data_IF_084888201291
#
_entry.id   IF_084888201291
#
_cell.length_a   1.000
_cell.length_b   1.000
_cell.length_c   1.000
_cell.angle_alpha   90.00
_cell.angle_beta   90.00
_cell.angle_gamma   90.00
#
_symmetry.space_group_name_H-M   'P 1'
#
loop_
_entity.id
_entity.type
_entity.pdbx_description
1 polymer ?
#
# COMPACT_ATOMS: atom_id res chain seq x y z
N UNK A 1 22.92 23.11 -7.51
CA UNK A 1 21.15 22.65 -7.57
C UNK A 1 20.72 21.45 -7.09
N UNK A 2 19.71 21.52 -5.87
CA UNK A 2 19.88 21.04 -4.77
C UNK A 2 18.58 20.43 -5.81
N UNK A 3 18.95 18.82 -5.77
CA UNK A 3 18.37 17.87 -6.08
C UNK A 3 17.08 17.70 -5.38
N UNK A 4 15.89 17.17 -6.36
CA UNK A 4 14.28 17.67 -5.86
C UNK A 4 14.52 16.42 -4.90
N UNK A 5 13.80 16.32 -4.04
CA UNK A 5 13.36 15.08 -2.92
C UNK A 5 13.18 13.77 -3.90
N UNK A 6 13.46 12.62 -3.79
CA UNK A 6 13.17 11.63 -3.96
C UNK A 6 11.97 10.59 -3.50
N UNK A 7 10.61 10.91 -4.34
CA UNK A 7 9.46 9.74 -3.68
C UNK A 7 9.58 8.58 -4.48
N UNK A 8 9.68 7.43 -3.60
CA UNK A 8 9.33 5.95 -3.95
C UNK A 8 7.85 5.72 -3.76
N UNK A 9 7.05 5.52 -4.74
CA UNK A 9 5.63 4.96 -4.86
C UNK A 9 5.84 3.43 -5.54
N UNK A 10 4.82 2.60 -4.29
CA UNK A 10 4.69 1.20 -4.35
C UNK A 10 3.06 0.77 -4.30
N UNK A 11 2.65 -0.01 -5.41
CA UNK A 11 0.99 0.26 -5.39
C UNK A 11 0.71 -1.24 -4.86
N UNK A 12 -0.49 -1.02 -4.74
CA UNK A 12 -0.97 -2.22 -4.14
C UNK A 12 -1.84 -3.32 -5.02
N UNK A 13 -2.28 -4.51 -4.41
CA UNK A 13 -2.98 -5.14 -5.82
C UNK A 13 -3.85 -5.11 -7.12
N UNK A 14 -4.33 -5.75 -7.52
CA UNK A 14 -4.83 -5.77 -8.74
C UNK A 14 -4.24 -4.96 -9.92
N UNK A 15 -4.03 -3.55 -9.68
CA UNK A 15 -3.22 -2.85 -10.61
C UNK A 15 -2.29 -2.35 -10.62
N UNK A 16 -0.62 -1.69 -11.72
CA UNK A 16 0.03 -1.05 -12.10
C UNK A 16 0.09 0.22 -11.26
N UNK A 17 1.77 0.45 -11.49
CA UNK A 17 2.00 1.77 -10.65
C UNK A 17 1.56 2.70 -11.51
N UNK A 18 1.21 2.88 -12.85
CA UNK A 18 0.83 3.69 -13.88
C UNK A 18 -1.06 4.07 -13.43
N UNK A 19 -1.35 3.34 -13.47
CA UNK A 19 -3.07 3.48 -12.96
C UNK A 19 -3.37 3.40 -11.27
N UNK A 20 -2.32 3.32 -10.57
CA UNK A 20 -2.56 3.16 -9.17
C UNK A 20 -2.15 4.64 -8.94
N UNK A 21 -0.79 5.21 -9.39
CA UNK A 21 -0.29 6.57 -8.93
C UNK A 21 -0.60 7.93 -9.79
N UNK A 22 -2.06 7.63 -10.94
CA UNK A 22 -2.07 8.64 -11.63
C UNK A 22 -2.42 9.94 -11.05
N UNK A 23 -2.94 9.77 -10.18
CA UNK A 23 -3.46 11.24 -9.50
C UNK A 23 -2.35 12.14 -8.62
N UNK A 24 -0.90 11.13 -8.95
CA UNK A 24 0.25 11.95 -8.37
C UNK A 24 1.02 12.46 -9.50
N UNK A 25 0.51 12.47 -10.83
CA UNK A 25 1.11 13.39 -11.72
C UNK A 25 2.08 14.06 -11.44
N UNK A 26 1.00 15.47 -11.12
CA UNK A 26 1.55 16.57 -10.98
C UNK A 26 2.46 16.72 -9.53
N UNK A 27 2.97 15.58 -9.19
CA UNK A 27 4.07 15.92 -7.97
C UNK A 27 5.47 15.44 -8.72
N UNK A 28 5.26 15.16 -9.95
CA UNK A 28 6.47 15.41 -10.70
C UNK A 28 7.14 17.20 -11.14
N UNK A 29 6.34 17.91 -10.62
CA UNK A 29 6.81 19.24 -10.89
C UNK A 29 7.69 19.34 -9.59
N UNK A 30 7.44 18.69 -8.24
CA UNK A 30 8.41 19.01 -6.85
C UNK A 30 8.99 18.10 -6.61
N UNK A 31 8.92 16.69 -6.93
CA UNK A 31 9.44 15.70 -6.57
C UNK A 31 10.40 14.68 -7.25
N UNK A 32 11.48 14.14 -7.32
CA UNK A 32 12.06 12.92 -8.40
C UNK A 32 11.01 11.77 -7.84
N UNK A 33 9.55 11.69 -8.89
CA UNK A 33 8.84 10.37 -8.81
C UNK A 33 9.39 8.71 -9.20
N UNK A 34 9.49 8.18 -8.77
CA UNK A 34 10.13 6.41 -8.65
C UNK A 34 9.15 5.53 -8.57
N UNK A 35 8.04 5.36 -9.27
CA UNK A 35 7.00 4.10 -9.42
C UNK A 35 6.87 2.47 -9.75
N UNK A 36 7.77 1.47 -9.41
CA UNK A 36 8.37 0.63 -10.11
C UNK A 36 7.13 -0.22 -9.91
N UNK A 37 6.90 -0.86 -11.43
CA UNK A 37 5.41 -1.73 -11.09
C UNK A 37 6.36 -3.31 -10.70
N UNK A 38 5.70 -3.49 -9.74
CA UNK A 38 5.54 -5.04 -8.65
C UNK A 38 5.70 -6.41 -9.62
N UNK A 39 6.49 -7.46 -8.91
CA UNK A 39 6.24 -8.54 -9.84
C UNK A 39 4.86 -9.02 -10.51
N UNK A 40 4.52 -9.63 -11.64
CA UNK A 40 3.23 -10.16 -11.83
C UNK A 40 2.21 -9.21 -12.77
N UNK A 41 2.75 -7.99 -12.46
CA UNK A 41 1.81 -6.79 -13.10
C UNK A 41 2.25 -6.13 -14.29
N UNK A 42 1.25 -6.05 -15.60
CA UNK A 42 1.60 -4.99 -16.93
C UNK A 42 2.79 -4.32 -16.65
N UNK A 43 3.50 -4.04 -17.56
CA UNK A 43 3.77 -4.97 -18.96
C UNK A 43 4.60 -6.22 -18.25
N UNK A 44 4.86 -6.78 -17.15
CA UNK A 44 5.35 -7.92 -16.78
C UNK A 44 4.94 -9.07 -17.11
N UNK A 45 4.91 -10.31 -17.06
CA UNK A 45 4.69 -11.81 -17.34
C UNK A 45 3.93 -11.94 -16.16
N UNK A 46 2.58 -12.94 -15.98
CA UNK A 46 2.23 -14.01 -14.99
C UNK A 46 3.01 -14.43 -13.95
N UNK A 47 2.75 -14.53 -12.56
CA UNK A 47 3.45 -14.86 -12.01
C UNK A 47 2.97 -16.26 -11.08
N UNK A 48 3.31 -17.16 -10.58
CA UNK A 48 2.99 -18.29 -9.82
C UNK A 48 2.94 -18.05 -8.16
N UNK A 49 3.45 -17.21 -7.36
CA UNK A 49 3.42 -16.55 -6.23
C UNK A 49 3.92 -15.73 -6.18
N UNK A 50 3.45 -14.50 -5.49
CA UNK A 50 3.82 -13.48 -4.64
C UNK A 50 4.00 -13.24 -3.15
N UNK A 51 4.64 -12.83 -2.77
CA UNK A 51 5.29 -12.57 -1.00
C UNK A 51 5.74 -11.42 -0.84
N UNK A 52 4.85 -11.04 0.06
CA UNK A 52 5.48 -9.42 0.31
C UNK A 52 7.03 -9.65 1.21
N UNK A 53 7.83 -10.38 1.76
CA UNK A 53 9.19 -10.30 2.06
C UNK A 53 9.93 -10.71 0.86
N UNK A 54 9.64 -11.49 -0.08
CA UNK A 54 10.42 -10.90 -1.67
C UNK A 54 10.68 -10.08 -1.73
N UNK A 55 9.12 -9.55 -2.20
CA UNK A 55 8.77 -8.25 -2.65
C UNK A 55 9.60 -7.15 -1.63
N UNK A 56 9.59 -7.22 -0.58
CA UNK A 56 10.43 -5.86 0.44
C UNK A 56 12.15 -6.52 -0.01
N UNK A 57 12.03 -7.58 0.35
CA UNK A 57 13.74 -7.42 0.07
C UNK A 57 14.14 -7.00 -2.34
N UNK A 58 13.36 -7.34 -3.06
CA UNK A 58 12.72 -6.60 -3.94
C UNK A 58 13.23 -5.20 -4.34
N UNK A 59 12.06 -4.63 -3.52
CA UNK A 59 12.02 -3.54 -3.34
C UNK A 59 13.57 -2.42 -2.73
N UNK A 60 14.05 -2.88 -2.16
CA UNK A 60 15.11 -2.33 -1.91
C UNK A 60 16.32 -2.03 -2.96
N UNK A 61 16.36 -2.32 -4.04
CA UNK A 61 17.19 -2.03 -5.20
C UNK A 61 16.67 -0.11 -5.59
N UNK A 62 15.59 -0.09 -5.41
CA UNK A 62 14.81 1.40 -5.48
C UNK A 62 15.36 2.21 -4.20
N UNK A 63 16.01 2.20 -3.13
CA UNK A 63 15.72 2.81 -2.07
C UNK A 63 17.17 3.03 -2.27
N UNK A 64 16.83 5.31 -2.09
CA UNK A 64 18.23 5.32 -1.84
C UNK A 64 18.75 6.43 -0.83
N UNK A 65 19.68 7.05 -0.37
CA UNK A 65 19.65 7.75 0.66
C UNK A 65 18.85 9.14 0.59
N UNK A 66 18.15 9.23 1.30
CA UNK A 66 16.97 10.31 1.37
C UNK A 66 15.63 10.42 0.74
N UNK A 67 15.33 9.02 0.46
CA UNK A 67 13.74 8.11 -0.35
C UNK A 67 12.87 8.45 1.35
N UNK A 68 11.80 9.39 0.10
CA UNK A 68 10.49 9.11 0.80
C UNK A 68 9.83 8.01 0.43
N UNK A 69 9.52 7.42 1.19
CA UNK A 69 8.68 6.24 1.15
C UNK A 69 7.02 6.06 1.20
N UNK A 70 6.19 5.46 -0.06
CA UNK A 70 4.81 5.98 -0.28
C UNK A 70 4.67 4.39 -0.66
N UNK A 71 3.70 4.06 0.65
CA UNK A 71 3.19 2.75 -0.13
C UNK A 71 1.74 2.46 0.26
N UNK A 72 0.81 2.21 -0.95
CA UNK A 72 -0.85 1.87 -0.92
C UNK A 72 -0.91 0.26 -0.95
N UNK A 73 -1.98 -0.40 0.17
CA UNK A 73 -2.49 -1.57 0.09
C UNK A 73 -1.34 -2.33 0.34
N UNK A 74 -1.48 -3.55 -0.43
CA UNK A 74 -0.31 -4.31 -0.12
C UNK A 74 1.03 -4.09 -0.18
N UNK A 75 1.04 -3.04 -1.22
CA UNK A 75 2.34 -2.20 -1.31
C UNK A 75 2.59 -1.40 -0.17
N UNK A 76 1.87 -1.13 0.95
CA UNK A 76 2.10 -0.68 2.00
C UNK A 76 2.39 -1.23 3.75
N UNK A 77 2.59 -2.95 3.29
CA UNK A 77 3.32 -4.40 3.92
C UNK A 77 4.77 -4.05 3.17
N UNK A 78 4.82 -4.33 1.85
CA UNK A 78 5.68 -4.38 1.20
C UNK A 78 6.70 -3.25 1.99
N UNK A 79 6.29 -1.93 1.88
CA UNK A 79 7.19 -0.39 2.56
C UNK A 79 6.84 -0.54 3.79
N UNK A 80 6.54 -1.03 4.70
CA UNK A 80 6.52 -1.75 6.03
C UNK A 80 8.03 -2.57 6.60
N UNK A 81 7.80 -3.56 5.67
CA UNK A 81 8.73 -4.53 6.13
C UNK A 81 10.06 -3.69 4.95
N UNK A 82 10.29 -3.18 4.05
CA UNK A 82 11.67 -2.30 3.30
C UNK A 82 12.01 -1.29 4.66
N UNK A 83 11.10 -0.84 5.08
CA UNK A 83 11.58 0.79 5.71
C UNK A 83 12.40 -0.05 6.92
N UNK A 84 12.24 -1.40 7.62
CA UNK A 84 12.56 -2.07 8.96
C UNK A 84 13.76 -2.60 8.60
N UNK A 85 14.22 -2.74 7.68
CA UNK A 85 15.50 -3.52 6.56
C UNK A 85 16.59 -2.54 6.08
N UNK A 86 16.07 -0.81 5.65
CA UNK A 86 17.20 -0.70 4.79
C UNK A 86 16.26 1.05 5.67
N UNK A 87 16.09 1.50 7.40
CA UNK A 87 15.94 3.36 7.99
C UNK A 87 16.56 4.09 7.53
N UNK A 88 18.14 3.48 7.37
CA UNK A 88 18.76 4.52 6.92
C UNK A 88 18.68 5.07 6.07
N UNK A 89 18.52 4.60 4.97
CA UNK A 89 18.18 4.99 3.34
C UNK A 89 16.95 5.65 3.34
N UNK A 90 15.70 5.79 3.97
CA UNK A 90 14.62 6.61 4.49
C UNK A 90 15.08 7.99 5.16
N UNK A 91 14.05 8.98 4.48
CA UNK A 91 13.82 10.23 4.88
C UNK A 91 12.00 10.27 5.93
N UNK A 92 11.48 9.26 5.41
CA UNK A 92 10.08 9.14 5.76
C UNK A 92 9.66 7.75 5.37
N UNK A 93 8.38 7.58 5.86
CA UNK A 93 7.60 6.76 5.40
C UNK A 93 6.15 7.06 5.92
N UNK A 94 5.70 6.71 4.25
CA UNK A 94 3.85 6.67 4.17
C UNK A 94 3.38 5.30 3.76
N UNK A 95 2.46 4.98 4.75
CA UNK A 95 1.49 3.89 4.62
C UNK A 95 0.14 4.40 4.13
N UNK A 96 -0.46 3.49 2.97
CA UNK A 96 -2.06 4.24 2.81
C UNK A 96 -2.49 2.70 2.82
N UNK A 97 -3.74 2.71 4.03
CA UNK A 97 -4.56 1.57 4.18
C UNK A 97 -3.88 0.27 4.11
N UNK A 98 -2.48 -0.02 4.48
CA UNK A 98 -1.98 -1.28 4.54
C UNK A 98 -2.60 -2.64 5.02
N UNK A 99 -2.80 -3.38 4.64
CA UNK A 99 -4.16 -4.74 4.71
C UNK A 99 -2.77 -5.42 6.34
N UNK A 100 -2.38 -5.04 7.13
CA UNK A 100 -1.27 -5.70 8.18
C UNK A 100 -2.79 -6.29 9.44
N UNK A 101 -3.88 -6.98 8.79
CA UNK A 101 -4.85 -7.47 9.30
C UNK A 101 -4.05 -8.43 10.88
N UNK A 102 -3.13 -8.77 11.02
CA UNK A 102 -2.15 -9.67 11.84
C UNK A 102 -2.54 -8.54 12.94
N UNK A 103 -1.96 -7.26 12.85
CA UNK A 103 -1.81 -6.41 14.14
C UNK A 103 -3.16 -6.05 14.61
N UNK A 104 -3.87 -6.07 14.11
CA UNK A 104 -4.91 -5.76 14.54
C UNK A 104 -6.15 -6.77 15.27
N UNK A 105 -5.61 -8.17 15.22
CA UNK A 105 -6.39 -9.59 16.01
C UNK A 105 -7.03 -9.10 16.69
N UNK A 106 -7.70 -9.48 17.87
CA UNK A 106 -8.89 -9.19 18.69
C UNK A 106 -9.21 -7.77 18.45
N UNK A 107 -9.49 -7.36 17.84
CA UNK A 107 -10.57 -6.01 17.40
C UNK A 107 -11.17 -6.71 16.35
N UNK A 108 -12.83 -6.82 16.90
CA UNK A 108 -13.74 -7.68 16.16
C UNK A 108 -13.98 -7.24 14.70
N UNK A 109 -13.99 -5.71 13.93
CA UNK A 109 -14.11 -5.45 12.77
C UNK A 109 -12.66 -5.85 12.05
N UNK A 110 -11.65 -6.27 12.73
CA UNK A 110 -10.43 -6.80 11.69
C UNK A 110 -10.53 -8.27 11.49
N UNK A 111 -11.38 -9.32 12.72
CA UNK A 111 -11.22 -10.65 13.24
C UNK A 111 -12.00 -10.85 11.80
N UNK A 112 -13.83 -10.23 12.09
CA UNK A 112 -14.71 -9.85 11.17
C UNK A 112 -14.19 -10.17 9.55
N UNK A 113 -13.18 -9.03 9.36
CA UNK A 113 -12.58 -8.68 7.94
C UNK A 113 -11.61 -9.96 7.26
N UNK A 114 -10.84 -10.45 8.60
CA UNK A 114 -10.30 -11.31 7.97
C UNK A 114 -10.48 -12.69 7.45
N UNK A 115 -11.57 -12.95 8.51
CA UNK A 115 -12.85 -14.28 7.86
C UNK A 115 -13.10 -14.47 6.81
N UNK A 116 -13.81 -12.94 6.15
CA UNK A 116 -14.90 -13.08 5.35
C UNK A 116 -13.56 -13.03 4.29
N UNK A 117 -12.49 -12.31 3.63
CA UNK A 117 -10.97 -12.50 3.08
C UNK A 117 -10.64 -14.06 3.30
N UNK A 118 -10.58 -14.65 4.03
CA UNK A 118 -9.87 -16.36 4.24
C UNK A 118 -11.17 -17.27 3.32
N UNK A 119 -12.62 -16.35 3.80
CA UNK A 119 -13.50 -17.21 2.85
C UNK A 119 -13.65 -17.22 1.57
N UNK A 120 -13.20 -15.49 1.08
CA UNK A 120 -13.18 -15.21 -0.36
C UNK A 120 -12.14 -16.25 -1.01
N UNK A 121 -10.99 -16.22 -0.45
CA UNK A 121 -10.04 -17.12 -0.97
C UNK A 121 -9.96 -18.84 -0.97
N UNK A 122 -10.83 -19.08 0.07
CA UNK A 122 -11.32 -20.55 -0.03
C UNK A 122 -12.62 -21.00 -0.93
N UNK A 123 -13.19 -19.72 -1.46
CA UNK A 123 -14.84 -20.45 -1.93
C UNK A 123 -14.84 -21.04 -3.50
N UNK A 124 -13.31 -20.88 -3.85
CA UNK A 124 -13.32 -22.31 -4.63
C UNK A 124 -13.24 -21.29 -6.32
N UNK A 125 -13.44 -20.26 -6.52
CA UNK A 125 -13.57 -19.74 -8.28
C UNK A 125 -12.72 -19.59 -8.86
N UNK A 126 -12.09 -20.10 -9.59
CA UNK A 126 -10.96 -19.66 -10.78
C UNK A 126 -11.01 -18.96 -11.40
N UNK A 127 -11.89 -18.26 -11.47
CA UNK A 127 -12.35 -17.38 -12.67
C UNK A 127 -11.42 -16.01 -12.17
N UNK A 128 -10.48 -15.24 -12.65
CA UNK A 128 -10.24 -13.95 -12.22
C UNK A 128 -10.97 -12.83 -12.21
N UNK A 129 -12.42 -12.39 -12.94
CA UNK A 129 -12.92 -11.49 -12.90
C UNK A 129 -14.28 -11.81 -11.81
N UNK A 130 -14.38 -13.18 -11.74
CA UNK A 130 -15.26 -13.52 -10.74
C UNK A 130 -14.99 -13.10 -9.40
N UNK A 131 -13.50 -13.87 -9.45
CA UNK A 131 -12.66 -13.49 -7.93
C UNK A 131 -12.84 -12.03 -8.04
N UNK A 132 -12.14 -11.31 -8.72
CA UNK A 132 -12.08 -9.91 -8.56
C UNK A 132 -13.13 -9.09 -7.99
N UNK A 133 -13.89 -9.07 -9.10
CA UNK A 133 -15.65 -8.31 -8.50
C UNK A 133 -15.74 -8.97 -6.68
N UNK A 134 -15.60 -9.73 -6.52
CA UNK A 134 -15.98 -10.33 -4.54
C UNK A 134 -14.73 -9.57 -4.05
N UNK A 135 -13.26 -9.66 -4.34
CA UNK A 135 -12.55 -9.16 -3.82
C UNK A 135 -12.50 -7.34 -3.67
N UNK A 136 -13.15 -6.81 -5.02
CA UNK A 136 -13.28 -5.30 -5.03
C UNK A 136 -14.74 -4.78 -4.25
N UNK A 137 -15.72 -5.75 -3.94
CA UNK A 137 -16.92 -5.20 -2.86
C UNK A 137 -16.37 -6.04 -1.40
N UNK A 138 -15.30 -6.58 -1.29
CA UNK A 138 -14.70 -7.16 0.37
C UNK A 138 -13.86 -5.78 0.90
N UNK A 139 -13.63 -4.91 -0.08
CA UNK A 139 -12.27 -3.85 0.46
C UNK A 139 -12.93 -2.21 0.23
N UNK A 140 -14.55 -2.66 -0.42
CA UNK A 140 -14.67 -1.07 -0.40
C UNK A 140 -14.46 -0.13 -1.87
N UNK A 141 -13.82 -1.63 -2.79
CA UNK A 141 -13.50 -0.71 -3.93
C UNK A 141 -14.73 -0.62 -5.20
N UNK A 142 -14.81 0.56 -6.24
CA UNK A 142 -15.67 0.34 -6.90
C UNK A 142 -15.48 -0.47 -8.05
N UNK A 143 -16.47 -1.31 -8.34
CA UNK A 143 -16.24 -2.37 -9.24
C UNK A 143 -16.68 -1.85 -10.73
N UNK A 144 -15.26 -1.66 -11.54
CA UNK A 144 -15.94 -1.37 -12.72
C UNK A 144 -16.81 -2.11 -13.85
N UNK A 145 -17.98 -1.13 -14.41
CA UNK A 145 -19.09 -1.91 -14.93
C UNK A 145 -18.34 -2.64 -16.38
N UNK A 146 -19.07 -3.47 -16.70
CA UNK A 146 -18.36 -4.35 -17.77
C UNK A 146 -17.85 -5.75 -17.83
N UNK A 147 -17.02 -5.73 -18.85
CA UNK A 147 -15.80 -6.95 -18.80
C UNK A 147 -14.39 -5.83 -18.23
N UNK A 148 -13.74 -6.76 -17.68
CA UNK A 148 -12.10 -6.31 -17.33
C UNK A 148 -11.76 -6.50 -18.51
N UNK A 149 -10.28 -5.43 -18.33
CA UNK A 149 -9.47 -5.64 -19.20
C UNK A 149 -8.36 -6.24 -19.37
N UNK A 150 -7.83 -6.77 -20.13
CA UNK A 150 -6.90 -8.14 -20.31
C UNK A 150 -5.45 -7.45 -18.72
N UNK A 151 -5.66 -6.07 -18.47
CA UNK A 151 -4.51 -6.21 -17.58
C UNK A 151 -4.94 -6.33 -16.22
N UNK A 152 -6.34 -5.98 -16.23
CA UNK A 152 -6.87 -5.81 -14.65
C UNK A 152 -7.20 -7.52 -14.62
N UNK A 153 -7.63 -8.36 -15.46
CA UNK A 153 -7.78 -9.72 -15.52
C UNK A 153 -6.11 -10.46 -15.18
N UNK A 154 -5.41 -9.89 -15.87
CA UNK A 154 -3.93 -10.13 -14.90
C UNK A 154 -3.44 -9.63 -13.57
N UNK A 155 -4.00 -8.66 -13.13
CA UNK A 155 -3.74 -8.51 -11.90
C UNK A 155 -4.77 -8.96 -10.84
N UNK A 156 -5.75 -9.36 -11.36
CA UNK A 156 -6.69 -10.47 -10.58
C UNK A 156 -5.97 -12.01 -10.31
N UNK A 157 -5.57 -12.38 -11.46
CA UNK A 157 -4.34 -13.57 -11.43
C UNK A 157 -3.43 -13.49 -10.32
N UNK A 158 -2.68 -12.26 -10.75
CA UNK A 158 -1.20 -12.15 -9.42
C UNK A 158 -2.33 -11.76 -8.04
N UNK A 159 -3.62 -11.49 -7.53
CA UNK A 159 -3.90 -11.49 -6.41
C UNK A 159 -4.52 -12.82 -6.14
N UNK A 160 -4.84 -13.34 -6.80
CA UNK A 160 -5.27 -14.88 -6.35
C UNK A 160 -3.71 -15.61 -6.03
N UNK A 161 -2.60 -15.20 -6.34
CA UNK A 161 -1.47 -16.04 -5.70
C UNK A 161 -0.42 -15.50 -4.93
N UNK A 162 -0.63 -13.76 -4.33
CA UNK A 162 -0.46 -12.99 -3.46
C UNK A 162 -0.78 -14.08 -2.09
N UNK A 163 0.29 -14.20 -1.20
CA UNK A 163 0.35 -14.37 0.34
C UNK A 163 -0.12 -13.78 1.05
N UNK A 164 -1.43 -14.05 2.08
CA UNK A 164 -1.73 -13.02 3.01
C UNK A 164 -1.15 -12.19 3.45
N UNK A 165 -1.42 -10.60 3.26
CA UNK A 165 -0.93 -9.61 3.55
C UNK A 165 -1.39 -10.05 5.25
N UNK A 166 -2.60 -10.70 6.15
CA UNK A 166 -2.58 -10.71 7.38
C UNK A 166 -2.05 -11.43 7.97
N UNK A 167 -1.02 -12.37 7.29
CA UNK A 167 0.16 -13.00 7.94
C UNK A 167 1.06 -12.17 8.69
N UNK A 168 1.37 -10.91 7.78
CA UNK A 168 2.58 -9.84 7.77
C UNK A 168 3.08 -9.67 9.06
N UNK A 169 4.18 -10.22 9.88
CA UNK A 169 4.69 -9.95 10.70
C UNK A 169 5.47 -8.47 10.63
N UNK A 170 4.94 -7.15 11.24
CA UNK A 170 5.19 -6.03 11.40
C UNK A 170 6.48 -5.89 12.19
N UNK A 171 7.72 -5.41 11.88
CA UNK A 171 9.06 -4.85 12.55
C UNK A 171 8.81 -3.52 13.53
N UNK A 172 7.89 -4.16 14.67
CA UNK A 172 7.49 -2.92 15.09
C UNK A 172 8.63 -1.95 16.03
N UNK A 173 9.68 -2.42 16.54
CA UNK A 173 10.77 -2.39 17.46
C UNK A 173 11.76 -1.62 16.20
N UNK A 174 12.30 -2.05 15.32
CA UNK A 174 12.88 -1.67 14.42
C UNK A 174 12.24 -0.01 13.82
N UNK A 175 10.97 -0.31 13.36
CA UNK A 175 10.22 0.86 12.73
C UNK A 175 10.05 1.93 13.56
N UNK A 176 9.95 1.71 14.85
CA UNK A 176 9.64 2.57 16.03
C UNK A 176 10.63 3.63 16.60
N UNK A 177 11.87 2.75 16.43
CA UNK A 177 13.35 3.19 16.86
C UNK A 177 14.21 4.09 15.76
N UNK A 178 13.19 3.72 14.50
CA UNK A 178 13.80 4.33 13.24
C UNK A 178 13.75 5.98 13.30
N UNK A 179 15.12 7.05 13.30
CA UNK A 179 14.76 8.51 13.00
C UNK A 179 13.99 8.57 11.84
N UNK A 180 13.17 8.56 11.58
CA UNK A 180 12.54 8.94 10.70
C UNK A 180 10.52 9.25 10.42
N UNK A 181 10.61 10.45 10.16
CA UNK A 181 8.69 11.00 10.22
C UNK A 181 8.12 9.42 9.68
N UNK A 182 6.88 9.06 10.23
CA UNK A 182 5.90 7.77 9.36
C UNK A 182 4.66 8.56 9.50
N UNK A 183 3.87 8.74 8.22
CA UNK A 183 2.68 8.62 8.63
C UNK A 183 1.98 7.91 8.09
N UNK A 184 0.20 7.78 8.79
CA UNK A 184 -0.56 6.13 8.22
C UNK A 184 -2.07 6.79 7.84
N UNK A 185 -2.22 6.77 6.59
CA UNK A 185 -3.68 7.16 6.27
C UNK A 185 -4.37 6.39 5.86
N UNK A 186 -6.02 6.58 6.08
CA UNK A 186 -6.66 5.88 5.87
C UNK A 186 -8.02 7.01 5.24
N UNK A 187 -8.90 6.02 4.88
CA UNK A 187 -9.81 6.26 3.73
C UNK A 187 -11.53 6.63 4.75
N UNK A 188 -11.31 6.44 6.00
CA UNK A 188 -12.65 6.16 7.26
C UNK A 188 -13.65 5.40 6.49
N UNK A 189 -13.58 4.41 5.83
CA UNK A 189 -14.26 3.73 4.80
C UNK A 189 -14.63 2.67 5.74
N UNK A 190 -13.59 1.62 6.21
CA UNK A 190 -14.14 0.50 7.27
C UNK A 190 -13.18 0.33 8.50
N UNK A 191 -13.97 -0.39 9.44
CA UNK A 191 -13.30 0.04 10.18
C UNK A 191 -12.22 -1.17 10.45
N UNK A 192 -12.44 -2.23 9.60
CA UNK A 192 -11.08 -3.32 10.04
C UNK A 192 -9.63 -2.25 9.53
N UNK A 193 -9.71 -1.63 8.16
CA UNK A 193 -9.01 -0.76 7.75
C UNK A 193 -8.71 -0.05 8.77
N UNK A 194 -9.43 1.09 9.57
CA UNK A 194 -8.96 1.77 10.26
C UNK A 194 -8.23 1.07 11.60
N UNK A 195 -8.59 0.36 11.98
CA UNK A 195 -8.06 -0.81 13.35
C UNK A 195 -6.83 -1.11 13.39
N UNK A 196 -6.68 -1.29 11.92
CA UNK A 196 -4.83 -1.75 11.46
C UNK A 196 -4.42 -0.50 11.61
N UNK A 197 -4.90 0.79 10.97
CA UNK A 197 -3.96 2.01 10.84
C UNK A 197 -4.05 2.82 12.57
N UNK A 198 -4.32 2.35 13.51
CA UNK A 198 -4.80 2.83 14.70
C UNK A 198 -3.93 2.17 15.61
N UNK A 199 -3.61 0.86 15.24
CA UNK A 199 -2.52 0.10 15.62
C UNK A 199 -0.97 0.75 15.49
N UNK A 200 -0.90 0.91 14.22
CA UNK A 200 0.41 1.34 13.19
C UNK A 200 0.67 2.81 13.47
N UNK A 201 -0.69 3.74 14.03
CA UNK A 201 0.08 4.98 14.21
C UNK A 201 0.17 5.35 16.03
N UNK A 202 -0.12 4.18 16.68
CA UNK A 202 0.22 3.75 18.52
C UNK A 202 1.50 3.35 18.12
N UNK A 203 1.79 2.42 17.56
CA UNK A 203 3.06 1.44 17.79
C UNK A 203 4.07 1.83 17.20
N UNK A 204 4.05 3.13 16.03
CA UNK A 204 5.43 3.83 15.37
C UNK A 204 5.64 5.12 15.45
N UNK A 205 4.71 5.17 16.76
CA UNK A 205 4.62 6.62 16.80
C UNK A 205 4.13 7.53 15.47
N UNK A 206 3.32 7.48 14.86
CA UNK A 206 3.46 7.59 13.45
C UNK A 206 1.96 9.08 13.41
N UNK A 207 1.93 9.61 12.50
CA UNK A 207 1.24 10.85 12.47
C UNK A 207 -0.11 10.17 11.92
N UNK A 208 -1.21 10.67 12.28
CA UNK A 208 -2.42 10.05 11.42
C UNK A 208 -3.37 10.97 10.55
N UNK A 209 -3.76 10.50 9.71
CA UNK A 209 -4.41 11.24 8.69
C UNK A 209 -6.09 10.02 8.08
N UNK A 210 -6.81 10.71 7.93
CA UNK A 210 -8.03 10.05 7.42
C UNK A 210 -8.28 11.09 5.87
N UNK A 211 -8.57 11.13 4.89
CA UNK A 211 -9.02 11.47 3.97
C UNK A 211 -10.26 10.50 2.80
N UNK A 212 -11.92 11.39 3.88
CA UNK A 212 -12.65 10.46 3.06
C UNK A 212 -13.03 10.74 1.69
N UNK A 213 -13.69 9.53 1.50
CA UNK A 213 -14.47 10.00 -0.01
C UNK A 213 -13.94 8.98 -0.95
N UNK A 214 -12.54 8.45 -0.78
CA UNK A 214 -12.51 7.33 -2.04
C UNK A 214 -12.26 6.05 -1.54
N UNK A 215 -12.86 5.84 -0.52
CA UNK A 215 -12.61 4.68 0.29
C UNK A 215 -11.58 4.29 0.29
N UNK A 216 -11.06 2.67 -0.31
CA UNK A 216 -9.23 1.88 -0.23
C UNK A 216 -8.28 2.71 -0.65
N UNK A 217 -8.93 3.16 -2.33
CA UNK A 217 -8.12 4.08 -2.72
C UNK A 217 -8.04 5.56 -2.73
N UNK A 218 -6.84 5.69 -1.27
CA UNK A 218 -7.12 7.47 -0.55
C UNK A 218 -6.50 7.89 -1.85
N UNK A 219 -5.19 7.58 -2.18
CA UNK A 219 -4.40 7.98 -3.50
C UNK A 219 -5.27 8.79 -4.85
N UNK A 220 -6.74 8.24 -5.00
CA UNK A 220 -7.44 8.22 -5.94
C UNK A 220 -7.94 10.05 -5.82
N UNK A 221 -7.99 10.93 -4.82
CA UNK A 221 -8.50 11.84 -4.26
C UNK A 221 -7.61 13.13 -5.12
N UNK A 222 -6.78 12.75 -5.57
CA UNK A 222 -6.10 13.63 -6.18
C UNK A 222 -5.06 14.19 -5.12
N UNK A 223 -5.68 15.69 -5.37
CA UNK A 223 -5.16 16.89 -5.08
C UNK A 223 -5.03 17.14 -3.37
N UNK A 224 -6.27 16.83 -2.62
CA UNK A 224 -6.12 16.52 -0.85
C UNK A 224 -5.09 15.26 -0.65
N UNK A 225 -4.62 14.47 -1.56
CA UNK A 225 -4.17 13.27 -0.94
C UNK A 225 -2.62 13.85 -1.39
N UNK A 226 -2.24 14.80 -2.59
CA UNK A 226 -1.28 14.96 -3.32
C UNK A 226 -0.35 16.09 -2.10
N UNK A 227 -1.85 17.41 -1.72
CA UNK A 227 -1.41 18.30 -0.44
C UNK A 227 -0.75 17.36 0.95
N UNK A 228 -1.41 16.88 1.40
CA UNK A 228 -1.34 15.94 2.50
C UNK A 228 0.38 15.07 2.55
N UNK A 229 0.56 14.68 1.05
CA UNK A 229 1.71 14.07 0.94
C UNK A 229 3.11 15.21 0.74
N UNK A 230 2.84 15.77 0.07
CA UNK A 230 3.46 17.47 -0.07
C UNK A 230 3.99 17.81 1.34
N UNK A 231 3.35 18.42 2.08
CA UNK A 231 3.41 18.68 3.22
C UNK A 231 4.30 18.16 4.43
N UNK A 232 3.98 16.75 4.31
CA UNK A 232 4.52 15.50 5.05
C UNK A 232 5.98 15.54 4.93
N UNK A 233 6.54 15.22 3.33
CA UNK A 233 7.72 14.89 2.61
C UNK A 233 8.58 16.77 3.22
N UNK A 234 8.15 17.95 2.87
CA UNK A 234 8.71 18.84 3.59
C UNK A 234 8.47 19.19 4.65
N UNK A 235 7.93 18.70 5.71
CA UNK A 235 8.31 18.92 7.26
C UNK A 235 9.33 17.75 7.51
N UNK A 236 9.43 16.85 7.07
CA UNK A 236 10.56 15.92 7.13
C UNK A 236 12.44 16.08 6.16
N UNK A 237 11.93 17.09 5.08
CA UNK A 237 13.07 17.36 4.86
C UNK A 237 13.39 18.46 5.91
N UNK A 238 12.68 19.37 6.63
CA UNK A 238 13.59 20.09 7.78
C UNK A 238 13.80 19.41 9.05
N UNK A 239 13.31 18.69 9.38
CA UNK A 239 13.77 17.95 10.13
C UNK A 239 15.32 17.02 10.52
#
# INVERSE_FOLDING_TARGET
MDSQPRLLLVHGSVVNAELTWNAQQPLAERFEIVAPNRRGFPPGPDVERVDFEDEAAWLEQFLEPGTHLVGHSYGGVISLLAAARRPELLRSLTVIEPPAFGVARGVPAADEFIARIEEHWTSGTRDPAEFLRGFLALVGSTTPTGNFTPELLQGARTLMVERSPAEAVIPFDELASAPLPKLVVSGGHSAAFDAVCDVLEERLGAERAVLPGAGHSVQRLGEPFNELVTSFVECAETS
#
